data_IF_409082060551
#
_entry.id   IF_409082060551
#
_cell.length_a   1.000
_cell.length_b   1.000
_cell.length_c   1.000
_cell.angle_alpha   90.00
_cell.angle_beta   90.00
_cell.angle_gamma   90.00
#
_symmetry.space_group_name_H-M   'P 1'
#
loop_
_entity.id
_entity.type
_entity.pdbx_description
1 polymer ?
#
# COMPACT_ATOMS: atom_id res chain seq x y z
N UNK A 1 21.25 9.31 32.08
CA UNK A 1 22.40 9.06 31.18
C UNK A 1 21.78 8.14 30.38
N UNK A 2 21.86 9.11 28.93
CA UNK A 2 22.02 8.25 28.19
C UNK A 2 22.38 7.09 27.55
N UNK A 3 22.01 6.03 26.93
CA UNK A 3 22.99 4.99 26.79
C UNK A 3 22.92 4.89 25.03
N UNK A 4 23.74 5.18 24.18
CA UNK A 4 24.48 5.53 23.04
C UNK A 4 24.73 4.11 22.85
N UNK A 5 23.62 3.11 22.03
CA UNK A 5 23.85 1.46 21.28
C UNK A 5 24.27 1.52 19.57
N UNK A 6 25.36 1.82 19.55
CA UNK A 6 25.23 1.53 17.75
C UNK A 6 24.94 -0.10 17.70
N UNK A 7 23.26 -0.57 16.69
CA UNK A 7 23.75 -1.31 16.16
C UNK A 7 23.56 -1.61 15.03
N UNK A 8 24.98 -2.67 14.83
CA UNK A 8 25.51 -3.10 13.70
C UNK A 8 23.64 -3.53 12.68
N UNK A 9 24.39 -2.71 11.22
CA UNK A 9 23.26 -3.30 10.30
C UNK A 9 24.34 -3.63 8.91
N UNK A 10 23.45 -4.75 8.58
CA UNK A 10 23.98 -5.06 7.24
C UNK A 10 23.18 -4.61 5.78
N UNK A 11 23.33 -4.18 5.28
CA UNK A 11 22.76 -4.03 4.06
C UNK A 11 23.10 -5.04 2.77
N UNK A 12 22.34 -5.76 3.07
CA UNK A 12 22.47 -6.83 1.45
C UNK A 12 22.18 -6.70 0.20
N UNK A 13 22.83 -6.75 -0.79
CA UNK A 13 22.35 -6.18 -2.23
C UNK A 13 20.95 -6.82 -2.39
N UNK A 14 20.47 -6.42 -2.76
CA UNK A 14 18.63 -6.33 -3.50
C UNK A 14 18.84 -6.53 -4.92
N UNK A 15 18.22 -7.53 -5.48
CA UNK A 15 17.99 -7.26 -7.08
C UNK A 15 16.53 -7.43 -7.07
N UNK A 16 16.29 -6.34 -7.23
CA UNK A 16 14.51 -6.30 -7.33
C UNK A 16 14.18 -7.12 -8.58
N UNK A 17 12.83 -7.54 -8.63
CA UNK A 17 11.94 -8.36 -9.67
C UNK A 17 11.43 -6.98 -10.24
N UNK A 18 11.61 -7.13 -11.64
CA UNK A 18 10.70 -6.22 -12.58
C UNK A 18 9.40 -6.62 -13.11
N UNK A 19 8.25 -6.38 -12.70
CA UNK A 19 7.38 -5.96 -13.41
C UNK A 19 6.87 -5.57 -14.11
N UNK A 20 6.58 -5.58 -15.67
CA UNK A 20 6.26 -4.86 -16.67
C UNK A 20 4.24 -5.09 -17.03
N UNK A 21 4.24 -3.69 -16.89
CA UNK A 21 2.67 -4.05 -17.06
C UNK A 21 2.20 -3.05 -17.71
N UNK A 22 1.40 -3.88 -18.86
CA UNK A 22 0.41 -2.97 -19.90
C UNK A 22 -0.61 -2.23 -19.60
N UNK A 23 -0.88 -1.18 -19.58
CA UNK A 23 -2.05 -0.51 -19.25
C UNK A 23 -2.39 0.55 -20.24
N UNK A 24 -4.08 0.03 -20.57
CA UNK A 24 -4.78 0.03 -21.41
C UNK A 24 -5.85 1.58 -21.13
N UNK A 25 -6.31 2.23 -22.57
CA UNK A 25 -7.29 3.19 -22.41
C UNK A 25 -8.78 2.41 -21.08
N UNK A 26 -9.05 1.27 -21.11
CA UNK A 26 -10.25 1.02 -20.80
C UNK A 26 -9.88 0.98 -19.08
N UNK A 27 -8.80 0.28 -18.96
CA UNK A 27 -8.05 0.59 -17.10
C UNK A 27 -7.89 2.17 -17.04
N UNK A 28 -7.46 3.16 -17.79
CA UNK A 28 -7.20 4.58 -17.33
C UNK A 28 -8.49 5.11 -17.19
N UNK A 29 -9.43 5.01 -18.28
CA UNK A 29 -10.91 5.31 -18.04
C UNK A 29 -11.95 5.00 -17.15
N UNK A 30 -11.59 3.64 -16.66
CA UNK A 30 -12.94 2.88 -15.61
C UNK A 30 -12.12 2.75 -14.46
N UNK A 31 -11.08 3.47 -14.24
CA UNK A 31 -9.54 3.00 -12.90
C UNK A 31 -9.64 4.09 -12.49
N UNK A 32 -8.16 4.00 -13.30
CA UNK A 32 -7.07 5.90 -12.83
C UNK A 32 -8.26 6.67 -12.74
N UNK A 33 -9.26 7.36 -13.83
CA UNK A 33 -10.02 8.39 -13.77
C UNK A 33 -10.47 8.62 -12.81
N UNK A 34 -11.98 6.96 -12.49
CA UNK A 34 -12.42 6.82 -11.57
C UNK A 34 -11.84 7.40 -9.92
N UNK A 35 -10.82 6.70 -9.88
CA UNK A 35 -9.94 6.87 -8.23
C UNK A 35 -10.12 8.45 -8.12
N UNK A 36 -9.21 9.23 -9.27
CA UNK A 36 -8.90 10.82 -9.21
C UNK A 36 -10.32 10.86 -8.50
N UNK A 37 -11.23 11.01 -9.22
CA UNK A 37 -12.95 11.73 -9.25
C UNK A 37 -13.12 11.60 -7.68
N UNK A 38 -13.11 10.17 -7.11
CA UNK A 38 -13.19 9.94 -5.75
C UNK A 38 -12.35 10.91 -4.90
N UNK A 39 -11.59 10.54 -5.41
CA UNK A 39 -10.33 11.18 -4.26
C UNK A 39 -10.75 13.29 -4.21
N UNK A 40 -11.58 13.66 -5.42
CA UNK A 40 -11.58 14.99 -5.39
C UNK A 40 -10.56 15.03 -6.18
N UNK A 41 -9.68 14.96 -6.80
CA UNK A 41 -8.67 15.45 -7.72
C UNK A 41 -9.05 15.62 -9.14
N UNK A 42 -8.51 16.94 -9.85
CA UNK A 42 -9.10 17.36 -10.84
C UNK A 42 -8.24 16.34 -11.69
N UNK A 43 -8.97 15.71 -12.49
CA UNK A 43 -8.97 14.27 -14.05
C UNK A 43 -8.12 15.25 -15.24
N UNK A 44 -7.09 14.89 -15.46
CA UNK A 44 -6.44 15.76 -16.58
C UNK A 44 -7.56 14.88 -17.92
N UNK A 45 -6.78 15.45 -18.86
CA UNK A 45 -7.58 15.64 -20.64
C UNK A 45 -6.92 14.31 -21.16
N UNK A 46 -5.16 13.77 -21.02
CA UNK A 46 -5.06 12.81 -21.62
C UNK A 46 -4.89 11.39 -20.95
N UNK A 47 -5.15 10.40 -21.78
CA UNK A 47 -5.26 9.33 -20.81
C UNK A 47 -3.64 8.57 -20.10
N UNK A 48 -2.98 9.02 -20.75
CA UNK A 48 -1.44 8.97 -20.21
C UNK A 48 -0.89 10.29 -19.08
N UNK A 49 -1.41 11.47 -18.49
CA UNK A 49 -1.77 12.11 -17.78
C UNK A 49 -2.81 11.73 -16.51
N UNK A 50 -3.66 10.78 -17.06
CA UNK A 50 -4.81 10.67 -16.02
C UNK A 50 -3.94 9.17 -15.07
N UNK A 51 -2.90 8.59 -15.89
CA UNK A 51 -2.20 7.55 -15.07
C UNK A 51 -1.32 7.85 -14.56
N UNK A 52 -0.63 8.66 -15.49
CA UNK A 52 0.47 9.73 -14.43
C UNK A 52 0.06 10.34 -12.81
N UNK A 53 -1.11 11.00 -13.23
CA UNK A 53 -1.19 11.51 -11.70
C UNK A 53 -1.73 10.85 -10.60
N UNK A 54 -2.63 9.22 -11.18
CA UNK A 54 -3.36 8.91 -10.11
C UNK A 54 -1.82 7.82 -9.48
N UNK A 55 -1.06 7.15 -10.41
CA UNK A 55 0.29 6.97 -9.96
C UNK A 55 1.56 7.38 -9.08
N UNK A 56 1.80 8.63 -9.57
CA UNK A 56 2.36 9.51 -8.90
C UNK A 56 1.49 10.58 -7.84
N UNK A 57 1.06 11.15 -7.96
CA UNK A 57 0.62 12.28 -7.05
C UNK A 57 -0.27 11.69 -5.80
N UNK A 58 -1.61 10.95 -6.42
CA UNK A 58 -2.56 10.60 -5.61
C UNK A 58 -1.81 9.66 -4.77
N UNK A 59 -0.81 8.83 -4.78
CA UNK A 59 0.04 7.71 -4.45
C UNK A 59 0.77 8.15 -3.13
N UNK A 60 1.64 9.45 -3.44
CA UNK A 60 1.92 10.14 -2.98
C UNK A 60 1.14 10.68 -1.58
N UNK A 61 -0.14 11.25 -1.60
CA UNK A 61 -1.13 11.63 -1.09
C UNK A 61 -1.74 10.54 -0.23
N UNK A 62 -2.13 9.52 -0.76
CA UNK A 62 -1.85 8.23 -0.01
C UNK A 62 -1.54 7.93 1.05
N UNK A 63 -0.16 7.53 0.36
CA UNK A 63 1.26 7.43 1.42
C UNK A 63 1.45 8.41 2.90
N UNK A 64 1.39 9.65 2.48
CA UNK A 64 1.02 10.75 3.11
C UNK A 64 0.25 10.57 4.39
N UNK A 65 -1.33 10.18 3.61
CA UNK A 65 -2.28 10.07 5.37
C UNK A 65 -1.67 8.58 5.58
N UNK A 66 -1.35 7.73 5.06
CA UNK A 66 -1.21 6.66 6.19
C UNK A 66 -0.35 6.85 7.21
N UNK A 67 0.82 7.48 6.53
CA UNK A 67 2.10 8.03 7.34
C UNK A 67 1.36 8.97 8.96
N UNK A 68 0.43 9.55 8.55
CA UNK A 68 -0.26 10.68 9.60
C UNK A 68 -0.65 10.26 9.96
N UNK A 69 -1.86 9.47 9.77
CA UNK A 69 -2.46 8.49 11.01
C UNK A 69 -1.77 7.48 11.86
N UNK A 70 -1.23 6.65 11.32
CA UNK A 70 -0.22 5.94 11.98
C UNK A 70 0.78 7.06 12.93
N UNK A 71 1.22 7.76 12.49
CA UNK A 71 1.87 9.01 13.55
C UNK A 71 0.93 9.68 14.61
N UNK A 72 -0.36 10.30 14.26
CA UNK A 72 -1.13 11.03 14.86
C UNK A 72 -1.97 9.63 15.93
N UNK A 73 -1.90 8.68 15.90
CA UNK A 73 -2.74 7.68 16.56
C UNK A 73 -1.62 6.80 17.13
N UNK A 74 -0.53 7.03 17.14
CA UNK A 74 0.97 5.93 17.46
C UNK A 74 0.36 6.25 19.28
N UNK A 75 0.70 5.10 19.92
CA UNK A 75 0.43 4.12 21.10
C UNK A 75 1.49 4.22 21.89
N UNK A 76 2.20 4.72 22.91
CA UNK A 76 3.21 4.35 23.60
C UNK A 76 2.76 2.96 24.38
N UNK A 77 1.73 3.09 24.93
CA UNK A 77 1.07 2.06 25.81
C UNK A 77 1.38 0.62 25.95
N UNK A 78 2.01 -0.43 26.57
CA UNK A 78 2.37 -1.73 26.22
C UNK A 78 1.61 -2.60 25.59
N UNK A 79 1.82 -3.44 25.01
CA UNK A 79 0.71 -4.38 24.22
C UNK A 79 0.35 -5.14 25.34
N UNK A 80 -1.22 -5.13 25.45
CA UNK A 80 -1.80 -6.03 26.42
C UNK A 80 -2.27 -7.43 26.10
N UNK A 81 -1.92 -7.51 24.65
CA UNK A 81 -2.52 -9.00 23.83
C UNK A 81 -1.53 -9.67 24.06
N UNK A 82 -1.44 -11.08 23.98
CA UNK A 82 -0.47 -12.25 23.44
C UNK A 82 -0.42 -11.54 22.03
N UNK A 83 1.38 -11.45 22.07
CA UNK A 83 1.38 -11.83 20.28
C UNK A 83 1.69 -12.81 19.53
N UNK A 84 0.70 -13.05 19.00
CA UNK A 84 0.99 -14.35 17.38
C UNK A 84 1.64 -13.71 16.78
N UNK A 85 2.31 -14.69 15.92
CA UNK A 85 2.82 -14.78 14.40
C UNK A 85 1.59 -14.13 13.44
N UNK A 86 2.39 -12.89 12.70
CA UNK A 86 0.97 -12.02 11.47
C UNK A 86 0.93 -13.22 10.85
N UNK A 87 -0.47 -13.59 10.48
CA UNK A 87 -0.15 -14.73 9.32
C UNK A 87 -0.89 -14.12 8.10
N UNK A 88 -0.45 -14.52 6.90
CA UNK A 88 -0.83 -14.30 6.04
C UNK A 88 -2.60 -15.17 5.31
N UNK A 89 -3.03 -14.54 4.52
CA UNK A 89 -4.75 -14.54 4.11
C UNK A 89 -4.71 -16.32 3.89
N UNK A 90 -5.24 -17.06 4.60
CA UNK A 90 -5.38 -18.84 4.12
C UNK A 90 -6.00 -18.98 3.12
N UNK A 91 -5.47 -19.84 2.00
CA UNK A 91 -6.08 -20.30 0.97
C UNK A 91 -5.65 -19.45 0.11
N UNK A 92 -4.90 -18.22 0.12
CA UNK A 92 -4.88 -17.22 -1.33
C UNK A 92 -3.31 -17.87 -1.77
N UNK A 93 -3.49 -17.46 -2.98
CA UNK A 93 -1.90 -17.44 -3.95
C UNK A 93 -1.52 -15.92 -3.78
N UNK A 94 0.39 -15.86 -3.65
CA UNK A 94 0.46 -14.60 -3.96
C UNK A 94 0.66 -14.62 -4.79
N UNK A 95 0.51 -12.97 -5.27
CA UNK A 95 0.16 -12.66 -6.69
C UNK A 95 1.54 -11.82 -7.37
N UNK A 96 1.38 -10.51 -5.58
CA UNK A 96 2.81 -9.77 -5.73
C UNK A 96 3.31 -9.85 -4.59
N UNK A 97 4.75 -9.70 -4.67
CA UNK A 97 5.67 -9.11 -3.34
C UNK A 97 5.79 -8.24 -2.98
N UNK A 98 6.14 -7.41 -1.63
CA UNK A 98 6.94 -6.37 -1.11
C UNK A 98 8.85 -6.16 -1.96
N UNK A 99 8.87 -4.93 -2.42
CA UNK A 99 9.85 -4.58 -3.22
C UNK A 99 9.79 -4.97 -4.80
N UNK A 100 8.94 -5.30 -5.48
CA UNK A 100 9.19 -5.19 -6.89
C UNK A 100 8.64 -4.02 -7.29
N UNK A 101 9.27 -4.06 -8.65
CA UNK A 101 9.95 -2.37 -8.86
C UNK A 101 8.81 -2.77 -10.50
N UNK A 102 7.57 -1.81 -10.16
CA UNK A 102 6.74 -1.78 -11.59
C UNK A 102 7.30 -0.63 -12.64
N UNK A 103 7.23 -1.34 -13.30
CA UNK A 103 7.64 -0.42 -14.72
C UNK A 103 6.19 -0.45 -15.47
N UNK A 104 5.50 0.81 -15.83
CA UNK A 104 3.78 1.06 -16.99
C UNK A 104 4.23 1.35 -17.89
N UNK A 105 3.47 0.76 -19.14
CA UNK A 105 3.52 0.93 -20.44
C UNK A 105 2.27 1.49 -21.43
N UNK A 106 1.91 2.29 -21.55
CA UNK A 106 0.71 2.52 -22.38
C UNK A 106 1.45 2.74 -23.62
N UNK A 107 0.89 2.26 -24.54
CA UNK A 107 1.03 2.23 -26.52
C UNK A 107 2.61 2.16 -26.27
N UNK A 108 2.85 0.92 -25.45
CA UNK A 108 4.33 0.42 -25.69
C UNK A 108 5.39 1.19 -25.14
N UNK A 109 5.29 2.79 -24.96
CA UNK A 109 6.12 3.83 -24.62
C UNK A 109 6.07 3.49 -22.72
N UNK A 110 7.14 3.14 -21.98
CA UNK A 110 7.54 3.08 -20.44
C UNK A 110 6.90 4.80 -20.42
N UNK A 111 5.83 5.22 -19.32
CA UNK A 111 5.18 6.21 -19.25
C UNK A 111 5.54 6.33 -17.26
N UNK A 112 5.87 5.15 -16.92
CA UNK A 112 6.16 5.41 -15.41
C UNK A 112 6.66 4.14 -14.60
N UNK A 113 6.97 4.44 -13.35
CA UNK A 113 7.60 3.38 -12.35
C UNK A 113 7.19 3.69 -11.04
N UNK A 114 7.10 2.32 -10.47
CA UNK A 114 6.77 2.61 -8.48
C UNK A 114 7.20 1.35 -8.03
N UNK A 115 7.45 0.98 -6.82
CA UNK A 115 7.61 0.18 -5.74
C UNK A 115 6.43 -0.25 -5.29
N UNK A 116 6.40 -1.52 -5.23
CA UNK A 116 5.10 -2.11 -4.67
C UNK A 116 5.45 -2.36 -3.13
N UNK A 117 4.71 -1.49 -2.59
CA UNK A 117 5.53 -1.39 -0.60
C UNK A 117 4.35 -2.50 0.05
N UNK A 118 4.01 -3.32 -0.59
CA UNK A 118 2.76 -4.45 -0.03
C UNK A 118 2.87 -5.87 -0.36
N UNK A 119 2.27 -6.71 -0.32
CA UNK A 119 2.26 -8.17 -0.50
C UNK A 119 0.40 -8.18 -1.05
N UNK A 120 0.14 -8.74 -2.23
CA UNK A 120 -0.88 -9.13 -2.48
C UNK A 120 -0.97 -10.42 -2.85
N UNK A 121 -2.40 -10.53 -1.97
CA UNK A 121 -2.77 -12.01 -2.02
C UNK A 121 -4.11 -11.91 -2.99
N UNK A 122 -4.50 -13.09 -3.90
CA UNK A 122 -5.96 -13.62 -4.24
C UNK A 122 -6.40 -14.90 -3.88
N UNK A 123 -7.35 -14.88 -3.82
CA UNK A 123 -8.00 -15.60 -3.05
C UNK A 123 -9.51 -15.98 -4.02
N UNK A 124 -11.08 -15.40 -3.73
CA UNK A 124 -12.08 -15.70 -3.68
C UNK A 124 -12.42 -14.29 -3.95
N UNK A 125 -13.28 -13.63 -4.88
CA UNK A 125 -14.12 -12.06 -4.78
C UNK A 125 -14.68 -12.43 -3.19
N UNK A 126 -14.48 -10.64 -2.59
CA UNK A 126 -15.42 -10.38 -1.82
C UNK A 126 -15.07 -11.76 -0.03
N UNK A 127 -13.52 -12.44 -0.21
CA UNK A 127 -13.30 -13.38 0.39
C UNK A 127 -13.17 -12.63 2.18
N UNK A 128 -13.53 -12.80 2.96
CA UNK A 128 -13.30 -12.16 4.51
C UNK A 128 -11.89 -12.19 4.34
N UNK A 129 -11.16 -11.06 5.29
CA UNK A 129 -9.92 -10.70 5.56
C UNK A 129 -10.11 -10.77 6.82
N UNK A 130 -8.99 -11.63 7.68
CA UNK A 130 -8.87 -11.20 9.59
C UNK A 130 -7.43 -10.84 9.85
N UNK A 131 -7.36 -10.19 10.75
CA UNK A 131 -6.47 -10.15 11.42
C UNK A 131 -5.91 -11.41 12.48
N UNK A 132 -4.64 -11.74 12.87
CA UNK A 132 -3.95 -12.54 13.41
C UNK A 132 -3.66 -12.27 14.56
N UNK A 133 -3.76 -10.62 15.10
CA UNK A 133 -3.70 -9.89 16.49
C UNK A 133 -4.65 -8.94 16.43
N UNK A 134 -4.92 -8.71 18.15
CA UNK A 134 -5.88 -7.49 18.30
C UNK A 134 -5.41 -6.35 17.90
N UNK A 135 -5.45 -5.69 18.18
CA UNK A 135 -5.07 -3.96 17.83
C UNK A 135 -6.49 -3.05 17.48
N UNK A 136 -6.18 -1.50 17.86
CA UNK A 136 -6.96 -0.85 17.84
C UNK A 136 -7.64 -0.12 16.07
N UNK A 137 -8.19 -0.22 15.70
CA UNK A 137 -8.64 0.35 13.95
C UNK A 137 -8.53 1.79 14.66
N UNK A 138 -7.39 2.49 13.81
CA UNK A 138 -7.13 3.78 13.50
C UNK A 138 -7.55 4.40 12.00
N UNK A 139 -8.01 4.04 10.95
CA UNK A 139 -8.66 4.19 9.64
C UNK A 139 -9.79 3.29 9.41
N UNK A 140 -10.60 3.41 8.71
CA UNK A 140 -11.77 2.89 8.16
C UNK A 140 -12.05 3.80 7.25
N UNK A 141 -11.56 3.35 5.86
CA UNK A 141 -12.42 4.88 5.14
C UNK A 141 -11.70 4.36 3.42
N UNK A 142 -12.41 4.96 2.45
CA UNK A 142 -11.90 4.98 1.31
C UNK A 142 -10.76 5.79 0.91
N UNK A 143 -9.27 5.45 -0.04
CA UNK A 143 -8.07 5.40 0.34
C UNK A 143 -7.75 5.45 -1.19
N UNK A 144 -8.31 6.53 -1.84
CA UNK A 144 -7.32 6.27 -2.95
C UNK A 144 -7.06 4.91 -4.14
N UNK A 145 -5.85 5.52 -4.19
CA UNK A 145 -5.71 3.61 -4.72
C UNK A 145 -5.80 2.48 -3.90
N UNK A 146 -5.89 2.93 -2.76
CA UNK A 146 -5.75 1.22 -2.40
C UNK A 146 -7.43 0.92 -1.64
N UNK A 147 -7.88 1.97 -2.26
CA UNK A 147 -9.54 1.65 -2.48
C UNK A 147 -10.35 1.74 -0.75
N UNK A 148 -10.92 0.60 -0.28
CA UNK A 148 -11.82 0.88 0.88
C UNK A 148 -10.51 0.20 1.82
N UNK A 149 -10.23 0.87 2.76
CA UNK A 149 -9.04 0.54 3.68
C UNK A 149 -9.42 0.64 5.03
N UNK A 150 -8.22 -0.40 5.47
CA UNK A 150 -8.43 -0.53 6.75
C UNK A 150 -7.00 -0.07 7.54
N UNK A 151 -6.58 0.52 8.70
CA UNK A 151 -5.69 0.80 9.43
C UNK A 151 -5.95 -0.03 10.60
N UNK A 152 -5.15 -0.76 11.60
CA UNK A 152 -4.89 -1.35 12.36
C UNK A 152 -3.46 -1.14 13.58
N UNK A 153 -3.64 -0.49 14.26
CA UNK A 153 -2.55 -0.01 15.42
C UNK A 153 -2.40 -1.45 16.28
N UNK A 154 -1.20 -1.87 16.08
CA UNK A 154 -1.09 -3.40 17.27
C UNK A 154 -0.20 -2.82 18.13
N UNK A 155 0.13 -1.46 18.89
CA UNK A 155 1.07 -1.11 19.69
C UNK A 155 2.78 -1.26 19.23
N UNK A 156 3.76 -0.90 20.19
CA UNK A 156 5.16 -0.98 19.63
C UNK A 156 5.81 0.00 18.50
N UNK A 157 4.82 1.02 18.06
CA UNK A 157 4.80 1.13 16.46
C UNK A 157 5.01 0.73 15.36
N UNK A 158 3.73 -0.69 16.09
CA UNK A 158 3.82 -1.39 14.62
C UNK A 158 2.23 -1.46 13.91
N UNK A 159 1.99 -1.29 12.84
CA UNK A 159 0.69 -1.43 12.17
C UNK A 159 0.56 -1.94 10.67
N UNK A 160 -0.92 -2.67 10.84
CA UNK A 160 -1.21 -3.58 9.82
C UNK A 160 -2.26 -2.74 8.48
N UNK A 161 -2.00 -2.30 7.71
CA UNK A 161 -2.71 -1.40 6.35
C UNK A 161 -3.74 -3.36 5.44
N UNK A 162 -5.08 -3.11 5.52
CA UNK A 162 -5.65 -3.77 4.51
C UNK A 162 -6.43 -3.20 3.37
N UNK A 163 -6.49 -3.65 1.99
CA UNK A 163 -6.61 -2.73 1.01
C UNK A 163 -7.16 -3.73 0.32
#
# INVERSE_FOLDING_TARGET
>A
KETIKRVPYYIQSYKPKIDKLKISDSFIYSVSKNVLEMSNLQVPNSAEEIFIKTNKELRENNLKTIRNVVIENFNQEPVLFDIKPFLRMKGAKTFARFGERRHYYYNDVKIDEAWHLGIDWASVKHANVYTSNSGRVIFKDYLGIYGESIIIDHGLGLSSLYA
#
